data_IF_209642822510
#
_entry.id   IF_209642822510
#
_cell.length_a   1.000
_cell.length_b   1.000
_cell.length_c   1.000
_cell.angle_alpha   90.00
_cell.angle_beta   90.00
_cell.angle_gamma   90.00
#
_symmetry.space_group_name_H-M   'P 1'
#
loop_
_entity.id
_entity.type
_entity.pdbx_description
1 polymer ?
#
# COMPACT_ATOMS: atom_id res chain seq x y z
N UNK A 1 -6.60 -37.05 11.91
CA UNK A 1 -6.50 -35.38 11.99
C UNK A 1 -5.63 -34.87 10.99
N UNK A 2 -6.67 -34.20 9.90
CA UNK A 2 -5.45 -34.21 8.25
C UNK A 2 -4.76 -32.55 8.37
N UNK A 3 -4.44 -31.43 10.05
CA UNK A 3 -4.31 -30.77 9.97
C UNK A 3 -3.10 -29.97 9.18
N UNK A 4 -2.58 -31.13 8.55
CA UNK A 4 -1.27 -30.61 7.42
C UNK A 4 -2.04 -30.48 6.10
N UNK A 5 -3.12 -30.98 5.52
CA UNK A 5 -3.96 -30.43 4.01
C UNK A 5 -4.83 -29.17 4.11
N UNK A 6 -5.01 -28.84 5.10
CA UNK A 6 -5.91 -27.96 5.58
C UNK A 6 -5.29 -26.64 5.64
N UNK A 7 -4.35 -26.67 6.28
CA UNK A 7 -3.70 -25.45 6.32
C UNK A 7 -2.77 -24.89 4.99
N UNK A 8 -2.76 -25.88 4.18
CA UNK A 8 -1.54 -25.86 2.89
C UNK A 8 -2.95 -25.32 2.00
N UNK A 9 -4.19 -25.82 2.27
CA UNK A 9 -5.04 -25.00 1.58
C UNK A 9 -5.21 -23.51 2.18
N UNK A 10 -5.79 -23.34 2.94
CA UNK A 10 -5.52 -21.96 3.57
C UNK A 10 -4.33 -20.99 3.40
N UNK A 11 -3.32 -21.28 3.05
CA UNK A 11 -2.17 -20.96 2.95
C UNK A 11 -2.32 -20.27 1.23
N UNK A 12 -2.69 -21.12 0.71
CA UNK A 12 -2.96 -20.96 -0.86
C UNK A 12 -3.91 -20.24 -1.35
N UNK A 13 -5.31 -20.26 -0.18
CA UNK A 13 -6.31 -19.34 -0.80
C UNK A 13 -6.33 -18.29 -0.31
N UNK A 14 -4.87 -17.28 0.10
CA UNK A 14 -4.43 -16.35 1.42
C UNK A 14 -3.22 -16.26 0.00
N UNK A 15 -2.59 -17.33 -0.56
CA UNK A 15 -1.77 -16.41 -1.68
C UNK A 15 -2.26 -16.01 -2.64
N UNK A 16 -3.16 -17.34 -3.46
CA UNK A 16 -4.06 -16.62 -4.36
C UNK A 16 -4.85 -15.17 -4.22
N UNK A 17 -5.22 -15.25 -3.18
CA UNK A 17 -6.24 -13.53 -2.71
C UNK A 17 -5.25 -12.36 -2.74
N UNK A 18 -3.87 -12.42 -2.29
CA UNK A 18 -3.12 -12.09 -2.15
C UNK A 18 -2.53 -11.51 -3.66
N UNK A 19 -2.42 -12.64 -4.68
CA UNK A 19 -2.08 -12.32 -6.25
C UNK A 19 -3.41 -11.80 -6.84
N UNK A 20 -4.06 -12.43 -6.46
CA UNK A 20 -5.53 -11.37 -7.14
C UNK A 20 -5.48 -9.82 -7.09
N UNK A 21 -5.83 -9.75 -5.63
CA UNK A 21 -5.12 -8.02 -5.04
C UNK A 21 -4.27 -7.29 -6.01
N UNK A 22 -3.16 -7.87 -5.94
CA UNK A 22 -1.96 -7.08 -6.53
C UNK A 22 -2.18 -7.10 -8.39
N UNK A 23 -3.00 -7.79 -8.57
CA UNK A 23 -2.86 -8.01 -10.67
C UNK A 23 -4.39 -7.35 -10.51
N UNK A 24 -5.09 -6.99 -9.85
CA UNK A 24 -6.35 -5.94 -9.99
C UNK A 24 -5.61 -4.56 -9.81
N UNK A 25 -5.00 -4.62 -8.58
CA UNK A 25 -4.67 -3.07 -8.34
C UNK A 25 -3.14 -2.69 -9.78
N UNK A 26 -2.78 -3.76 -9.76
CA UNK A 26 -1.83 -3.15 -11.25
C UNK A 26 -2.44 -2.99 -12.34
N UNK A 27 -3.69 -3.90 -12.48
CA UNK A 27 -4.49 -3.34 -13.84
C UNK A 27 -5.35 -1.95 -13.55
N UNK A 28 -5.80 -1.94 -12.43
CA UNK A 28 -6.29 -0.09 -12.24
C UNK A 28 -5.53 0.48 -12.80
N UNK A 29 -4.28 0.52 -11.88
CA UNK A 29 -3.46 1.33 -11.94
C UNK A 29 -3.14 1.73 -13.41
N UNK A 30 -2.77 0.98 -14.11
CA UNK A 30 -2.48 1.23 -15.05
C UNK A 30 -3.81 1.75 -16.10
N UNK A 31 -4.73 1.51 -15.82
CA UNK A 31 -6.18 2.16 -16.47
C UNK A 31 -6.14 3.89 -15.92
N UNK A 32 -5.93 3.68 -14.67
CA UNK A 32 -6.18 5.58 -14.44
C UNK A 32 -5.17 6.00 -14.44
N UNK A 33 -3.89 5.98 -14.59
CA UNK A 33 -2.54 6.28 -14.92
C UNK A 33 -2.45 7.15 -16.54
N UNK A 34 -3.27 6.14 -17.66
CA UNK A 34 -3.80 6.27 -18.91
C UNK A 34 -4.75 7.61 -18.89
N UNK A 35 -5.49 8.08 -18.15
CA UNK A 35 -6.54 8.48 -17.97
C UNK A 35 -5.81 10.40 -17.99
N UNK A 36 -6.32 11.11 -19.01
CA UNK A 36 -5.90 12.32 -18.93
C UNK A 36 -6.15 13.52 -17.47
N UNK A 37 -7.00 13.05 -17.01
CA UNK A 37 -7.09 13.48 -15.66
C UNK A 37 -5.90 13.56 -14.41
N UNK A 38 -5.48 14.64 -14.30
CA UNK A 38 -4.12 14.87 -13.30
C UNK A 38 -4.56 14.15 -12.15
N UNK A 39 -5.67 14.02 -11.38
CA UNK A 39 -5.77 12.97 -10.22
C UNK A 39 -6.44 11.87 -9.81
N UNK A 40 -6.84 11.47 -11.29
CA UNK A 40 -7.54 10.42 -11.61
C UNK A 40 -6.59 9.01 -11.34
N UNK A 41 -4.67 9.06 -11.57
CA UNK A 41 -3.81 8.19 -10.94
C UNK A 41 -3.25 8.29 -9.84
N UNK A 42 -3.56 9.48 -9.19
CA UNK A 42 -3.50 9.65 -7.31
C UNK A 42 -4.41 8.86 -6.41
N UNK A 43 -5.80 8.87 -7.10
CA UNK A 43 -6.73 8.65 -6.26
C UNK A 43 -6.63 7.03 -5.50
N UNK A 44 -5.59 5.93 -6.43
CA UNK A 44 -5.38 4.90 -5.66
C UNK A 44 -4.09 4.66 -4.89
N UNK A 45 -3.10 5.77 -4.87
CA UNK A 45 -2.26 5.40 -4.20
C UNK A 45 -2.91 6.60 -2.44
N UNK A 46 -3.33 7.43 -2.86
CA UNK A 46 -4.05 7.89 -1.51
C UNK A 46 -5.13 6.89 -0.81
N UNK A 47 -5.99 6.57 -1.37
CA UNK A 47 -6.98 5.30 -0.85
C UNK A 47 -6.42 4.71 -0.19
N UNK A 48 -4.81 3.95 -0.73
CA UNK A 48 -4.03 3.10 -0.25
C UNK A 48 -3.84 3.37 0.98
N UNK A 49 -3.02 4.51 0.95
CA UNK A 49 -2.63 5.30 2.29
C UNK A 49 -3.73 5.62 2.93
N UNK A 50 -4.28 5.60 2.51
CA UNK A 50 -5.38 6.11 3.76
C UNK A 50 -6.09 4.53 4.38
N UNK A 51 -6.40 3.91 3.95
CA UNK A 51 -6.49 2.47 4.41
C UNK A 51 -5.22 1.88 5.19
N UNK A 52 -3.67 2.43 4.99
CA UNK A 52 -2.79 1.95 5.28
C UNK A 52 -2.86 2.65 6.85
N UNK A 53 -3.28 3.71 6.94
CA UNK A 53 -2.66 4.38 8.08
C UNK A 53 -4.32 4.16 8.77
N UNK A 54 -5.51 3.91 8.86
CA UNK A 54 -6.59 3.25 9.70
C UNK A 54 -6.44 1.94 10.04
N UNK A 55 -5.26 0.93 9.84
CA UNK A 55 -5.00 0.20 9.71
C UNK A 55 -4.19 0.35 11.13
N UNK A 56 -2.87 0.83 11.19
CA UNK A 56 -2.41 1.14 11.94
C UNK A 56 -2.88 1.84 13.15
N UNK A 57 -3.52 2.80 13.09
CA UNK A 57 -4.23 3.51 14.18
C UNK A 57 -5.58 2.42 14.78
N UNK A 58 -5.69 1.47 14.09
CA UNK A 58 -6.83 0.65 14.93
C UNK A 58 -5.77 -0.34 15.59
N UNK A 59 -4.59 -0.58 15.10
CA UNK A 59 -4.00 -1.93 15.66
C UNK A 59 -2.88 -0.98 16.78
N UNK A 60 -3.42 0.15 16.74
CA UNK A 60 -2.49 0.83 18.34
C UNK A 60 -2.69 0.62 19.41
N UNK A 61 -4.21 0.91 20.19
CA UNK A 61 -4.54 0.29 21.26
C UNK A 61 -4.37 -0.96 21.65
N UNK A 62 -4.46 -2.05 20.54
CA UNK A 62 -4.14 -3.57 20.97
C UNK A 62 -2.63 -3.42 21.26
N UNK A 63 -1.23 -2.84 20.36
CA UNK A 63 0.42 -3.02 20.47
C UNK A 63 0.25 -2.32 22.05
N UNK A 64 -0.34 -0.95 22.06
CA UNK A 64 -0.32 -0.41 23.48
C UNK A 64 -0.48 -0.84 24.77
N UNK A 65 -1.70 -1.76 24.47
CA UNK A 65 -2.59 -2.95 25.58
C UNK A 65 -1.43 -3.91 26.08
N UNK A 66 -0.70 -4.30 24.98
CA UNK A 66 0.28 -5.17 25.07
C UNK A 66 1.65 -4.96 25.68
N UNK A 67 2.37 -4.32 26.26
CA UNK A 67 3.66 -3.36 26.51
C UNK A 67 5.01 -4.11 26.85
N UNK A 68 4.28 -5.03 27.82
CA UNK A 68 5.31 -6.47 28.49
C UNK A 68 5.91 -6.99 27.34
N UNK A 69 4.96 -7.42 25.92
CA UNK A 69 5.36 -8.25 24.92
C UNK A 69 6.27 -7.48 24.17
N UNK A 70 5.93 -6.00 24.10
CA UNK A 70 6.51 -5.31 22.95
C UNK A 70 8.03 -4.83 23.39
N UNK A 71 8.15 -4.81 24.91
CA UNK A 71 9.47 -4.32 25.27
C UNK A 71 9.54 -2.91 25.74
N UNK A 72 7.92 -2.19 26.30
CA UNK A 72 7.47 -1.46 26.91
C UNK A 72 6.59 -0.13 25.85
N UNK A 73 7.03 1.04 25.95
CA UNK A 73 6.55 2.39 25.07
C UNK A 73 7.34 2.26 24.25
N UNK A 74 8.73 2.30 24.09
CA UNK A 74 9.69 2.19 23.08
C UNK A 74 9.65 1.16 21.57
N UNK A 75 9.37 0.00 22.29
CA UNK A 75 8.94 -1.03 21.41
C UNK A 75 7.71 -1.14 20.63
N UNK A 76 6.56 -0.61 21.61
CA UNK A 76 5.37 -0.48 21.10
C UNK A 76 4.76 0.67 20.05
N UNK A 77 5.84 1.27 19.88
CA UNK A 77 5.73 2.81 18.71
C UNK A 77 7.10 2.23 17.75
N UNK A 78 8.13 1.07 17.86
CA UNK A 78 9.21 0.44 17.10
C UNK A 78 8.09 -0.13 15.86
N UNK A 79 7.26 -1.18 16.73
CA UNK A 79 5.73 -2.18 16.10
C UNK A 79 5.56 -1.20 15.52
N UNK A 80 4.69 -0.06 15.96
CA UNK A 80 3.92 0.73 14.86
C UNK A 80 4.05 1.26 13.94
N UNK A 81 5.59 2.20 13.83
CA UNK A 81 6.52 2.60 13.27
C UNK A 81 6.73 1.19 11.96
N UNK A 82 6.85 -0.20 12.24
CA UNK A 82 7.64 -0.99 11.10
C UNK A 82 6.33 -1.65 11.03
N UNK A 83 5.16 -1.47 11.25
CA UNK A 83 3.93 -1.90 10.42
C UNK A 83 3.46 -0.60 9.84
N UNK A 84 3.57 0.50 9.61
CA UNK A 84 3.41 1.28 8.96
C UNK A 84 4.55 1.33 7.64
N UNK A 85 5.46 1.40 7.86
CA UNK A 85 6.38 0.83 6.63
C UNK A 85 6.12 -0.66 5.42
N UNK A 86 5.55 -1.67 6.44
CA UNK A 86 4.68 -2.58 5.81
C UNK A 86 4.01 -2.36 5.05
N UNK A 87 3.26 -1.89 5.90
CA UNK A 87 1.42 -1.47 5.32
C UNK A 87 1.77 -0.73 4.48
N UNK A 88 2.74 0.35 3.66
CA UNK A 88 2.83 1.58 2.99
C UNK A 88 3.60 0.77 1.21
N UNK A 89 3.95 -0.59 1.90
CA UNK A 89 4.99 -0.86 0.56
C UNK A 89 3.75 -0.94 -0.84
N UNK A 90 2.79 -1.32 -0.74
CA UNK A 90 1.95 -1.64 -1.55
C UNK A 90 1.68 -0.12 -2.20
N UNK A 91 1.26 0.96 -1.74
CA UNK A 91 1.37 2.44 -1.91
C UNK A 91 2.14 2.86 -2.64
N UNK A 92 3.45 2.72 -2.59
CA UNK A 92 5.18 3.09 -2.90
C UNK A 92 4.71 2.21 -4.28
N UNK A 93 4.51 1.02 -4.35
CA UNK A 93 4.63 0.35 -5.35
C UNK A 93 3.29 0.81 -6.40
N UNK A 94 2.49 1.14 -6.23
CA UNK A 94 1.44 1.68 -6.89
C UNK A 94 1.34 3.13 -7.41
N UNK A 95 1.98 3.95 -6.41
CA UNK A 95 2.98 5.51 -6.47
C UNK A 95 3.73 5.06 -7.95
N UNK A 96 4.75 4.19 -7.85
CA UNK A 96 5.54 4.03 -8.59
C UNK A 96 5.31 3.43 -9.92
N UNK A 97 4.49 2.90 -10.05
CA UNK A 97 3.64 2.84 -11.40
C UNK A 97 3.12 3.69 -11.73
N UNK A 98 2.26 4.68 -11.05
CA UNK A 98 1.73 5.36 -12.01
C UNK A 98 2.77 6.46 -12.21
N UNK A 99 3.95 6.95 -11.54
CA UNK A 99 4.99 8.12 -12.16
C UNK A 99 5.55 7.66 -13.32
N UNK A 100 6.30 6.35 -13.84
CA UNK A 100 6.60 5.68 -14.68
C UNK A 100 5.46 5.10 -15.81
N UNK A 101 4.54 5.23 -15.68
CA UNK A 101 3.32 5.33 -16.83
C UNK A 101 3.26 6.41 -17.38
N UNK A 102 3.28 7.39 -16.65
CA UNK A 102 2.73 9.19 -16.97
C UNK A 102 3.74 9.62 -17.83
N UNK A 103 5.08 9.17 -17.15
CA UNK A 103 6.41 9.40 -17.85
C UNK A 103 6.67 8.45 -19.15
N UNK A 104 6.53 7.56 -19.17
CA UNK A 104 6.12 6.71 -20.53
C UNK A 104 5.24 7.80 -21.64
N UNK A 105 4.63 8.35 -21.44
CA UNK A 105 3.26 9.37 -21.80
C UNK A 105 4.15 10.94 -22.19
N UNK A 106 5.27 10.78 -21.68
CA UNK A 106 5.60 12.62 -21.51
C UNK A 106 4.98 13.18 -20.59
N UNK A 107 4.45 12.90 -19.63
CA UNK A 107 3.86 13.76 -18.96
C UNK A 107 4.53 13.68 -17.16
N UNK A 108 4.88 14.49 -16.80
CA UNK A 108 5.67 14.83 -15.83
C UNK A 108 4.37 15.15 -14.22
N UNK A 109 4.14 13.95 -13.54
CA UNK A 109 2.93 14.10 -12.72
C UNK A 109 3.53 15.14 -11.48
N UNK A 110 2.27 15.80 -10.80
CA UNK A 110 2.72 16.28 -9.93
C UNK A 110 2.92 15.26 -8.19
N UNK A 111 3.83 15.48 -7.24
CA UNK A 111 4.40 16.82 -7.52
C UNK A 111 5.79 17.40 -8.25
N UNK A 112 6.10 16.23 -8.71
CA UNK A 112 7.60 16.03 -10.00
C UNK A 112 7.18 16.61 -11.36
N UNK A 113 6.77 17.55 -11.32
CA UNK A 113 6.23 18.35 -12.20
C UNK A 113 7.61 18.93 -13.01
N UNK A 114 8.31 19.16 -13.94
CA UNK A 114 9.41 20.05 -14.48
C UNK A 114 9.12 21.80 -14.13
N UNK A 115 9.94 22.05 -13.56
CA UNK A 115 9.76 23.76 -13.14
C UNK A 115 9.43 24.61 -14.08
N UNK A 116 9.60 23.98 -15.76
CA UNK A 116 9.41 24.43 -16.50
C UNK A 116 8.10 24.56 -16.93
N UNK A 117 7.00 24.15 -16.50
CA UNK A 117 5.67 23.73 -17.27
C UNK A 117 4.96 24.43 -15.94
N UNK A 118 5.70 25.38 -15.29
CA UNK A 118 4.16 26.02 -14.35
C UNK A 118 4.26 27.45 -15.27
N UNK A 119 3.62 27.39 -16.06
CA UNK A 119 2.81 28.41 -16.79
C UNK A 119 1.03 28.50 -16.05
#
# INVERSE_FOLDING_TARGET
MNTGSEMKFGLLLLIAGLVIVFVTLWFFERMFARRPGRGAGLTMPILFFVISVMSVVQAAPKVFGDLEHVGGVGGAVASLVLSFLIANIPTVWVYYVYVRTRRKMGEYPWPLRHPSEKK
#
